data_IF_118488794981
#
_entry.id   IF_118488794981
#
_cell.length_a   1.000
_cell.length_b   1.000
_cell.length_c   1.000
_cell.angle_alpha   90.00
_cell.angle_beta   90.00
_cell.angle_gamma   90.00
#
_symmetry.space_group_name_H-M   'P 1'
#
loop_
_entity.id
_entity.type
_entity.pdbx_description
1 polymer ?
#
# COMPACT_ATOMS: atom_id res chain seq x y z
N UNK A 1 4.28 24.05 -3.80
CA UNK A 1 4.95 22.62 -3.69
C UNK A 1 3.83 21.86 -2.47
N UNK A 2 3.16 20.70 -3.11
CA UNK A 2 1.96 20.31 -2.67
C UNK A 2 2.65 19.63 -1.63
N UNK A 3 2.71 19.59 -0.05
CA UNK A 3 2.94 18.82 0.63
C UNK A 3 2.51 17.21 0.76
N UNK A 4 2.77 16.08 0.87
CA UNK A 4 2.62 14.81 1.05
C UNK A 4 1.86 14.56 2.48
N UNK A 5 0.90 13.81 2.30
CA UNK A 5 0.49 13.47 3.74
C UNK A 5 0.80 11.96 3.29
N UNK A 6 0.81 11.47 5.01
CA UNK A 6 1.11 9.85 5.17
C UNK A 6 0.16 9.58 6.09
N UNK A 7 -0.18 8.37 6.05
CA UNK A 7 -1.76 7.50 6.80
C UNK A 7 -1.01 6.06 6.93
N UNK A 8 -2.01 5.38 7.42
CA UNK A 8 -2.06 4.00 7.85
C UNK A 8 -2.80 3.11 7.73
N UNK A 9 -2.74 2.05 6.70
CA UNK A 9 -3.56 1.10 6.74
C UNK A 9 -2.99 -0.21 6.90
N UNK A 10 -4.19 -1.04 7.14
CA UNK A 10 -3.88 -2.84 7.13
C UNK A 10 -3.90 -3.70 6.35
N UNK A 11 -2.80 -4.09 5.79
CA UNK A 11 -2.70 -5.31 4.93
C UNK A 11 -4.06 -6.24 5.14
N UNK A 12 -4.55 -6.33 3.52
CA UNK A 12 -6.02 -7.73 4.18
C UNK A 12 -5.72 -8.43 2.98
N UNK A 13 -4.87 -8.35 1.63
CA UNK A 13 -4.57 -9.32 0.78
C UNK A 13 -3.37 -8.97 0.09
N UNK A 14 -2.73 -10.02 -0.74
CA UNK A 14 -1.61 -9.76 -1.40
C UNK A 14 -2.53 -9.50 -3.44
N UNK A 15 -2.41 -8.97 -4.34
CA UNK A 15 -2.79 -9.00 -5.89
C UNK A 15 -1.18 -9.51 -6.27
N UNK A 16 -1.45 -10.30 -7.46
CA UNK A 16 -0.41 -10.81 -8.29
C UNK A 16 0.02 -9.62 -9.27
N UNK A 17 1.14 -9.68 -9.42
CA UNK A 17 1.80 -8.46 -10.27
C UNK A 17 1.89 -9.42 -11.67
N UNK A 18 1.40 -8.87 -13.12
CA UNK A 18 1.41 -9.44 -14.05
C UNK A 18 2.33 -8.47 -15.18
N UNK A 19 3.17 -9.26 -16.22
CA UNK A 19 3.74 -8.58 -16.74
C UNK A 19 5.55 -8.83 -16.49
N UNK A 20 6.13 -8.23 -15.89
CA UNK A 20 7.62 -7.94 -15.50
C UNK A 20 8.00 -8.34 -14.02
N UNK A 21 6.34 -8.63 -13.40
CA UNK A 21 6.03 -8.39 -11.71
C UNK A 21 5.30 -9.83 -11.98
N UNK A 22 5.00 -10.58 -12.74
CA UNK A 22 4.68 -12.13 -12.76
C UNK A 22 5.21 -13.25 -11.82
N UNK A 23 4.37 -13.63 -10.87
CA UNK A 23 4.92 -14.44 -9.68
C UNK A 23 5.53 -13.56 -8.39
N UNK A 24 5.10 -12.42 -8.15
CA UNK A 24 5.75 -11.20 -7.52
C UNK A 24 4.46 -10.26 -7.09
N UNK A 25 4.17 -9.77 -5.84
CA UNK A 25 3.52 -8.71 -5.60
C UNK A 25 3.19 -7.47 -6.84
N UNK A 26 2.52 -7.32 -6.63
CA UNK A 26 1.80 -6.30 -7.41
C UNK A 26 1.00 -5.19 -7.17
N UNK A 27 0.24 -5.57 -6.05
CA UNK A 27 -0.43 -3.97 -4.97
C UNK A 27 -0.91 -4.86 -3.56
N UNK A 28 -0.66 -4.16 -2.72
CA UNK A 28 -1.39 -4.51 -1.58
C UNK A 28 -2.93 -4.40 -1.76
N UNK A 29 -3.34 -5.24 -1.46
CA UNK A 29 -5.05 -4.65 -0.90
C UNK A 29 -4.68 -4.52 0.37
N UNK A 30 -5.69 -3.17 0.98
CA UNK A 30 -5.59 -2.43 2.13
C UNK A 30 -6.83 -2.00 2.84
N UNK A 31 -7.01 -1.81 3.72
CA UNK A 31 -8.10 -1.28 4.63
C UNK A 31 -7.18 0.26 5.44
N UNK A 32 -7.55 1.32 5.09
CA UNK A 32 -7.13 2.63 6.45
C UNK A 32 -8.15 2.18 7.25
N UNK A 33 -8.04 2.87 8.63
CA UNK A 33 -8.44 3.67 9.49
C UNK A 33 -9.70 3.70 9.64
N UNK A 34 -10.03 4.63 8.47
CA UNK A 34 -11.30 5.08 8.17
C UNK A 34 -12.63 3.50 7.75
N UNK A 35 -11.88 2.33 7.84
CA UNK A 35 -12.55 1.11 7.02
C UNK A 35 -12.32 1.37 5.90
N UNK A 36 -12.04 1.69 4.91
CA UNK A 36 -11.94 2.16 3.31
C UNK A 36 -10.83 1.30 2.57
N UNK A 37 -11.55 0.39 1.34
CA UNK A 37 -10.59 -0.68 1.05
C UNK A 37 -9.94 0.31 -0.32
N UNK A 38 -8.65 0.44 -0.82
CA UNK A 38 -7.66 0.16 -1.32
C UNK A 38 -6.58 -0.54 -2.04
N UNK A 39 -6.12 -0.01 -2.71
CA UNK A 39 -5.07 -0.55 -3.25
C UNK A 39 -4.19 0.36 -3.52
N UNK A 40 -2.58 -0.14 -2.94
CA UNK A 40 -1.11 0.59 -2.71
C UNK A 40 -0.08 -0.99 -3.94
N UNK A 41 0.12 -0.16 -5.44
CA UNK A 41 0.71 -0.81 -5.86
C UNK A 41 2.27 0.00 -5.94
N UNK A 42 2.69 0.82 -5.67
CA UNK A 42 4.08 1.77 -5.52
C UNK A 42 4.49 2.06 -4.76
N UNK A 43 5.69 2.02 -4.67
CA UNK A 43 6.53 2.33 -3.76
C UNK A 43 7.83 0.73 -3.03
N UNK A 44 7.16 -0.55 -3.47
CA UNK A 44 7.94 -1.45 -2.93
C UNK A 44 9.09 -1.58 -3.87
N UNK A 45 10.47 -1.89 -2.95
CA UNK A 45 11.71 -2.64 -3.62
C UNK A 45 11.23 -4.35 -4.39
N UNK A 46 12.33 -4.00 -5.00
CA UNK A 46 12.11 -6.08 -5.49
C UNK A 46 12.27 -6.94 -4.80
N UNK A 47 12.68 -6.89 -3.37
CA UNK A 47 12.92 -7.43 -2.30
C UNK A 47 11.63 -7.50 -1.42
N UNK A 48 10.69 -6.28 -1.39
CA UNK A 48 9.35 -6.19 -0.53
C UNK A 48 8.86 -6.90 -2.07
N UNK A 49 8.51 -7.24 -3.01
CA UNK A 49 7.31 -7.60 -3.97
C UNK A 49 7.87 -9.10 -4.11
N UNK A 50 8.95 -9.64 -3.74
CA UNK A 50 9.61 -11.33 -3.62
C UNK A 50 8.45 -11.43 -2.18
N UNK A 51 9.31 -10.97 -1.00
CA UNK A 51 8.57 -11.01 0.13
C UNK A 51 7.59 -9.94 0.76
N UNK A 52 6.76 -9.77 0.25
CA UNK A 52 5.07 -8.71 1.02
C UNK A 52 4.60 -8.75 2.13
N UNK A 53 5.08 -7.33 2.84
CA UNK A 53 3.85 -7.49 3.73
C UNK A 53 2.98 -8.22 4.12
N UNK A 54 2.83 -8.76 5.41
CA UNK A 54 1.78 -10.08 5.68
C UNK A 54 0.25 -9.76 5.67
N UNK A 55 -0.49 -10.48 5.41
CA UNK A 55 -2.03 -9.98 5.90
C UNK A 55 -1.63 -10.01 7.49
N UNK A 56 -2.60 -8.72 7.26
CA UNK A 56 -2.56 -8.60 9.05
C UNK A 56 -1.67 -7.31 9.23
N UNK A 57 -0.37 -6.79 8.47
CA UNK A 57 0.15 -5.57 8.50
C UNK A 57 -0.07 -4.18 8.58
N UNK A 58 0.45 -3.61 9.78
CA UNK A 58 0.30 -2.63 9.31
C UNK A 58 1.30 -2.24 8.56
N UNK A 59 0.90 -0.90 7.64
CA UNK A 59 1.73 -0.30 6.89
C UNK A 59 1.69 1.07 6.81
N UNK A 60 2.26 1.96 6.58
CA UNK A 60 2.41 3.42 5.89
C UNK A 60 2.68 3.68 4.57
N UNK A 61 1.63 4.36 4.28
CA UNK A 61 1.50 4.58 3.00
C UNK A 61 1.09 6.33 2.77
N UNK A 62 2.03 7.09 1.66
CA UNK A 62 1.84 7.89 1.29
C UNK A 62 1.45 9.09 0.12
N UNK A 63 0.57 9.85 0.18
CA UNK A 63 -0.26 10.08 -0.91
C UNK A 63 -0.50 11.76 -0.78
N UNK A 64 -0.75 12.78 -2.12
CA UNK A 64 -0.97 14.13 -2.42
C UNK A 64 -2.42 14.18 -2.49
N UNK A 65 -3.15 13.87 -3.09
CA UNK A 65 -4.48 14.22 -3.45
C UNK A 65 -5.63 12.98 -3.09
N UNK A 66 -6.83 13.49 -2.86
CA UNK A 66 -7.58 12.18 -2.40
C UNK A 66 -9.21 11.92 -3.61
N UNK A 67 -9.40 11.19 -3.80
CA UNK A 67 -10.38 11.27 -4.84
C UNK A 67 -11.85 11.50 -4.15
N UNK A 68 -12.93 12.14 -4.67
CA UNK A 68 -13.95 12.30 -4.71
C UNK A 68 -14.66 11.93 -3.04
N UNK A 69 -14.41 10.52 -3.05
CA UNK A 69 -14.99 9.23 -2.07
C UNK A 69 -14.05 9.30 -0.92
N UNK A 70 -12.81 10.09 -0.77
CA UNK A 70 -12.11 10.45 0.62
C UNK A 70 -10.72 9.37 -0.11
N UNK A 71 -10.57 8.58 -1.21
CA UNK A 71 -9.82 7.69 -1.10
C UNK A 71 -8.38 8.15 -1.87
N UNK A 72 -7.41 7.85 -1.07
CA UNK A 72 -5.99 8.62 -1.41
C UNK A 72 -5.61 7.85 -2.97
N UNK A 73 -4.90 9.18 -3.57
CA UNK A 73 -5.05 9.41 -5.15
C UNK A 73 -3.25 8.94 -5.12
N UNK A 74 -3.24 7.84 -5.84
CA UNK A 74 -1.78 7.02 -6.16
C UNK A 74 -0.77 7.05 -4.87
N UNK A 75 -1.66 5.58 -4.16
CA UNK A 75 -0.89 5.88 -2.93
C UNK A 75 0.37 4.93 -2.99
N UNK A 76 1.73 5.56 -2.31
CA UNK A 76 2.52 4.86 -2.30
C UNK A 76 3.33 4.44 -0.74
N UNK A 77 3.85 2.85 -0.91
CA UNK A 77 3.92 2.15 0.19
C UNK A 77 5.71 2.95 0.74
N UNK A 78 5.60 3.38 1.80
CA UNK A 78 6.97 3.83 2.74
C UNK A 78 7.66 2.95 3.21
N UNK A 79 6.84 2.04 4.17
CA UNK A 79 7.56 0.90 5.22
C UNK A 79 6.33 0.25 6.08
N UNK A 80 6.60 -0.86 6.46
CA UNK A 80 5.86 -1.58 7.34
C UNK A 80 6.02 -1.01 8.61
N UNK A 81 4.80 -1.35 9.41
CA UNK A 81 5.02 -0.41 10.85
C UNK A 81 5.15 -1.90 11.87
N UNK A 82 6.31 -2.74 12.11
CA UNK A 82 6.61 -3.90 12.98
C UNK A 82 6.18 -3.18 14.02
N UNK A 83 5.03 -3.97 15.31
CA UNK A 83 4.73 -3.75 16.29
C UNK A 83 5.68 -4.49 17.07
N UNK A 84 6.28 -3.90 18.02
CA UNK A 84 7.67 -4.76 18.87
C UNK A 84 7.22 -5.46 19.45
#
# INVERSE_FOLDING_TARGET
MTPFEDAEATVVGHLPGRGRLRGKLGALAVIDTEGRRFRVGSGFTDAQRASPPAVGALITYRFRERTPRGLPRFPVFVRERLLP
#
